data_IF_378604487078
#
_entry.id   IF_378604487078
#
_cell.length_a   1.000
_cell.length_b   1.000
_cell.length_c   1.000
_cell.angle_alpha   90.00
_cell.angle_beta   90.00
_cell.angle_gamma   90.00
#
_symmetry.space_group_name_H-M   'P 1'
#
loop_
_entity.id
_entity.type
_entity.pdbx_description
1 polymer ?
#
# COMPACT_ATOMS: atom_id res chain seq x y z
N UNK A 1 -14.37 -0.47 -10.99
CA UNK A 1 -14.13 1.11 -10.47
C UNK A 1 -15.40 1.78 -10.38
N UNK A 2 -16.63 1.14 -10.86
CA UNK A 2 -18.24 2.07 -10.85
C UNK A 2 -18.26 1.39 -9.25
N UNK A 3 -17.82 0.21 -8.84
CA UNK A 3 -18.54 -0.57 -7.62
C UNK A 3 -17.99 0.82 -6.35
N UNK A 4 -16.98 1.90 -6.10
CA UNK A 4 -16.38 2.13 -5.28
C UNK A 4 -17.55 3.36 -4.78
N UNK A 5 -18.66 3.90 -5.33
CA UNK A 5 -19.36 4.82 -4.63
C UNK A 5 -20.44 4.18 -3.90
N UNK A 6 -20.86 3.25 -4.41
CA UNK A 6 -21.56 2.37 -2.75
C UNK A 6 -20.83 1.31 -2.42
N UNK A 7 -20.53 1.45 -1.15
CA UNK A 7 -19.82 0.21 -1.15
C UNK A 7 -19.93 -1.10 -1.20
N UNK A 8 -19.26 -1.99 -1.02
CA UNK A 8 -19.80 -3.44 -1.19
C UNK A 8 -20.72 -4.16 0.26
N UNK A 9 -21.77 -4.56 -0.55
CA UNK A 9 -22.64 -4.45 0.80
C UNK A 9 -23.55 -3.40 0.76
N UNK A 10 -23.48 -2.34 1.27
CA UNK A 10 -23.40 -1.01 1.78
C UNK A 10 -25.44 -1.29 1.89
N UNK A 11 -26.23 -1.19 1.06
CA UNK A 11 -27.71 -1.61 1.19
C UNK A 11 -28.04 -3.01 2.48
N UNK A 12 -27.64 -3.83 2.28
CA UNK A 12 -27.07 -5.27 3.14
C UNK A 12 -27.07 -4.85 4.49
N UNK A 13 -26.51 -3.64 4.95
CA UNK A 13 -25.42 -3.54 6.42
C UNK A 13 -27.22 -2.38 6.94
N UNK A 14 -27.65 -1.53 6.30
CA UNK A 14 -28.51 -0.81 6.53
C UNK A 14 -29.18 -1.39 6.99
N UNK A 15 -30.12 -2.88 6.51
CA UNK A 15 -31.27 -3.70 6.97
C UNK A 15 -30.29 -4.32 7.97
N UNK A 16 -29.53 -5.22 8.06
CA UNK A 16 -29.31 -5.99 8.55
C UNK A 16 -28.24 -5.45 9.89
N UNK A 17 -27.55 -4.94 9.49
CA UNK A 17 -26.66 -4.25 10.39
C UNK A 17 -26.93 -3.47 11.46
N UNK A 18 -27.23 -2.19 10.55
CA UNK A 18 -27.69 -1.03 11.07
C UNK A 18 -29.37 -0.70 11.59
N UNK A 19 -30.48 -1.78 11.41
CA UNK A 19 -31.71 -1.50 11.44
C UNK A 19 -32.05 -0.19 10.54
N UNK A 20 -31.56 0.51 9.53
CA UNK A 20 -31.63 1.61 9.37
C UNK A 20 -33.19 1.64 8.72
N UNK A 21 -33.14 0.78 8.15
CA UNK A 21 -34.72 0.31 7.41
C UNK A 21 -35.55 -0.78 7.89
N UNK A 22 -36.76 -0.71 7.73
CA UNK A 22 -37.86 -2.19 8.11
C UNK A 22 -37.70 -3.38 7.72
N UNK A 23 -37.50 -3.07 6.65
CA UNK A 23 -38.04 -4.15 5.38
C UNK A 23 -36.43 -4.35 4.20
N UNK A 24 -36.23 -5.31 3.46
CA UNK A 24 -35.32 -5.26 2.84
C UNK A 24 -35.61 -4.45 1.64
N UNK A 25 -37.11 -4.38 1.29
CA UNK A 25 -37.36 -3.33 0.20
C UNK A 25 -37.50 -1.85 0.59
N UNK A 26 -37.93 -1.77 2.15
CA UNK A 26 -37.82 -0.30 2.49
C UNK A 26 -36.19 0.20 2.46
N UNK A 27 -34.96 -1.14 2.71
CA UNK A 27 -33.75 -0.49 2.07
C UNK A 27 -33.48 -0.17 0.84
N UNK A 28 -33.62 -1.13 0.02
CA UNK A 28 -33.60 -0.76 -1.98
C UNK A 28 -34.53 0.92 -1.71
N UNK A 29 -35.36 1.10 -1.15
CA UNK A 29 -35.98 2.12 -1.42
C UNK A 29 -35.30 3.69 -1.05
N UNK A 30 -35.06 3.14 0.43
CA UNK A 30 -34.35 4.33 0.74
C UNK A 30 -32.80 5.07 0.45
N UNK A 31 -32.62 3.70 -0.62
CA UNK A 31 -31.08 4.17 -0.84
C UNK A 31 -31.33 4.88 -2.56
N UNK A 32 -32.56 3.90 -2.61
CA UNK A 32 -32.59 5.13 -4.41
C UNK A 32 -33.35 6.23 -4.65
N UNK A 33 -34.10 6.34 -3.80
CA UNK A 33 -34.56 7.70 -3.34
C UNK A 33 -33.86 8.78 -2.65
N UNK A 34 -32.37 8.50 -2.28
CA UNK A 34 -31.70 9.24 -1.85
C UNK A 34 -30.60 9.25 -2.70
N UNK A 35 -30.77 8.62 -4.22
CA UNK A 35 -29.89 8.72 -5.09
C UNK A 35 -28.74 7.86 -5.83
N UNK A 36 -28.37 6.43 -4.73
CA UNK A 36 -27.63 5.54 -4.92
C UNK A 36 -28.13 4.97 -6.79
N UNK A 37 -27.58 5.26 -7.52
CA UNK A 37 -27.93 4.81 -8.90
C UNK A 37 -26.98 2.95 -8.92
N UNK A 38 -26.21 3.02 -8.51
CA UNK A 38 -25.53 1.38 -8.82
C UNK A 38 -25.10 0.74 -7.45
N UNK A 39 -25.42 -0.56 -6.94
CA UNK A 39 -25.16 -1.58 -6.11
C UNK A 39 -24.16 -2.75 -6.14
N UNK A 40 -22.70 -2.23 -5.60
CA UNK A 40 -21.91 -2.99 -5.88
C UNK A 40 -22.70 -4.69 -4.72
N UNK A 41 -23.04 -5.12 -5.73
CA UNK A 41 -24.04 -6.12 -4.57
C UNK A 41 -25.23 -7.40 -5.45
N UNK A 42 -25.96 -7.95 -5.09
CA UNK A 42 -26.98 -8.56 -5.38
C UNK A 42 -28.31 -8.29 -5.05
N UNK A 43 -28.37 -7.25 -3.67
CA UNK A 43 -29.23 -6.80 -2.69
C UNK A 43 -30.19 -6.25 -4.15
N UNK A 44 -30.18 -5.11 -4.31
CA UNK A 44 -30.75 -4.35 -5.44
C UNK A 44 -31.52 -5.43 -6.51
N UNK A 45 -30.82 -6.49 -7.06
CA UNK A 45 -31.55 -7.43 -7.84
C UNK A 45 -32.01 -8.36 -7.25
N UNK A 46 -32.39 -8.92 -5.78
CA UNK A 46 -33.15 -9.68 -5.00
C UNK A 46 -34.00 -8.82 -4.40
N UNK A 47 -34.46 -7.73 -4.48
CA UNK A 47 -35.27 -6.95 -3.36
C UNK A 47 -36.24 -6.01 -4.25
N UNK A 48 -35.48 -5.25 -5.26
CA UNK A 48 -35.60 -4.14 -5.84
C UNK A 48 -37.39 -4.32 -6.19
N UNK A 49 -37.60 -5.80 -7.51
CA UNK A 49 -39.01 -5.79 -7.68
C UNK A 49 -40.00 -5.99 -6.76
N UNK A 50 -39.81 -6.51 -5.70
CA UNK A 50 -40.55 -6.81 -4.77
C UNK A 50 -40.76 -5.27 -4.05
N UNK A 51 -39.68 -4.32 -3.99
CA UNK A 51 -40.17 -2.77 -3.42
C UNK A 51 -40.98 -2.21 -4.42
N UNK A 52 -41.02 -2.54 -5.97
CA UNK A 52 -41.72 -2.08 -6.92
C UNK A 52 -43.28 -2.51 -6.86
N UNK A 53 -43.57 -3.87 -6.73
CA UNK A 53 -44.57 -4.39 -6.16
C UNK A 53 -45.27 -3.90 -5.53
N UNK A 54 -44.38 -3.83 -3.91
CA UNK A 54 -44.97 -2.98 -2.93
C UNK A 54 -45.36 -1.78 -2.63
N UNK A 55 -44.94 -0.96 -3.69
CA UNK A 55 -45.48 0.46 -3.72
C UNK A 55 -43.90 1.26 -3.40
N UNK A 56 -42.88 0.74 -3.28
CA UNK A 56 -42.18 1.35 -2.02
C UNK A 56 -40.81 2.00 -3.32
N UNK A 57 -40.75 1.64 -4.45
CA UNK A 57 -40.25 2.43 -4.86
C UNK A 57 -41.13 2.98 -6.69
N UNK A 58 -40.64 3.78 -7.29
CA UNK A 58 -41.13 3.78 -8.54
C UNK A 58 -40.52 3.95 -9.65
N UNK A 59 -40.69 3.06 -10.61
CA UNK A 59 -40.24 2.64 -11.94
C UNK A 59 -40.20 4.11 -12.35
N UNK A 60 -40.66 4.64 -12.87
CA UNK A 60 -40.55 6.42 -13.57
C UNK A 60 -39.39 6.85 -13.06
N UNK A 61 -39.59 6.67 -11.74
CA UNK A 61 -38.97 8.06 -10.41
C UNK A 61 -37.70 7.79 -10.14
N UNK A 62 -38.19 6.81 -9.72
CA UNK A 62 -36.60 5.71 -8.57
C UNK A 62 -35.31 5.01 -9.59
N UNK A 63 -35.88 4.15 -10.52
CA UNK A 63 -35.38 2.86 -11.22
C UNK A 63 -34.51 3.82 -12.53
N UNK A 64 -35.82 4.52 -13.47
CA UNK A 64 -35.44 5.06 -14.72
C UNK A 64 -34.56 6.19 -14.55
N UNK A 65 -34.28 7.04 -13.31
CA UNK A 65 -33.46 7.72 -12.79
C UNK A 65 -32.35 7.44 -12.69
N UNK A 66 -32.06 6.33 -11.73
CA UNK A 66 -30.82 5.73 -11.59
C UNK A 66 -30.57 4.80 -13.01
N UNK A 67 -31.06 4.53 -13.93
CA UNK A 67 -30.70 3.84 -15.58
C UNK A 67 -30.19 5.01 -16.21
N UNK A 68 -31.17 5.83 -16.32
CA UNK A 68 -30.67 7.38 -17.34
C UNK A 68 -28.94 7.91 -16.40
N UNK A 69 -28.84 7.98 -15.43
CA UNK A 69 -27.69 8.24 -14.99
C UNK A 69 -26.03 7.30 -15.20
N UNK A 70 -26.61 6.03 -15.04
CA UNK A 70 -25.55 4.97 -15.24
C UNK A 70 -25.51 4.86 -16.90
N UNK A 71 -26.29 4.74 -17.53
CA UNK A 71 -25.96 4.69 -19.19
C UNK A 71 -25.91 6.00 -20.02
N UNK A 72 -26.29 6.84 -19.30
CA UNK A 72 -25.51 8.65 -20.01
C UNK A 72 -24.24 8.43 -19.66
N UNK A 73 -22.98 7.63 -18.10
CA UNK A 73 -21.98 7.82 -18.19
C UNK A 73 -21.31 6.93 -19.35
N UNK A 74 -21.84 5.75 -19.26
CA UNK A 74 -21.74 4.52 -20.47
C UNK A 74 -21.54 5.01 -22.10
N UNK A 75 -22.05 5.99 -22.20
CA UNK A 75 -22.55 6.65 -23.72
C UNK A 75 -21.85 7.66 -23.65
N UNK A 76 -21.28 8.23 -22.94
CA UNK A 76 -19.96 9.42 -22.48
C UNK A 76 -18.78 8.89 -23.29
N UNK A 77 -18.47 7.64 -22.42
CA UNK A 77 -17.45 6.52 -22.72
C UNK A 77 -17.32 6.10 -24.08
N UNK A 78 -18.40 6.23 -24.50
CA UNK A 78 -18.17 5.85 -26.28
C UNK A 78 -18.75 4.25 -26.46
N UNK A 79 -18.92 3.76 -24.57
CA UNK A 79 -19.80 2.32 -25.07
C UNK A 79 -20.51 1.72 -26.23
N UNK A 80 -21.77 2.09 -26.67
CA UNK A 80 -22.39 1.86 -27.60
C UNK A 80 -22.04 3.01 -29.15
N UNK A 81 -20.92 3.44 -29.37
CA UNK A 81 -20.21 3.66 -30.54
C UNK A 81 -19.71 2.91 -31.39
N UNK A 82 -20.12 1.45 -31.58
CA UNK A 82 -19.40 0.51 -32.67
C UNK A 82 -18.32 -0.18 -31.92
N UNK A 83 -17.40 -0.19 -33.11
CA UNK A 83 -15.92 -0.73 -32.90
C UNK A 83 -15.20 0.01 -31.81
N UNK A 84 -14.91 -1.09 -30.80
CA UNK A 84 -14.66 -0.05 -29.80
C UNK A 84 -12.69 0.24 -30.36
N UNK A 85 -12.13 -0.49 -31.19
CA UNK A 85 -10.77 0.20 -31.50
C UNK A 85 -10.39 1.08 -32.35
N UNK A 86 -12.25 1.53 -33.28
CA UNK A 86 -12.33 3.18 -33.81
C UNK A 86 -12.69 4.34 -32.64
N UNK A 87 -12.71 3.82 -31.49
CA UNK A 87 -12.67 4.95 -30.19
C UNK A 87 -11.91 5.30 -29.82
N UNK A 88 -11.71 6.68 -29.43
CA UNK A 88 -10.58 7.41 -28.72
C UNK A 88 -9.03 6.19 -28.00
N UNK A 89 -9.81 5.56 -27.20
CA UNK A 89 -9.08 4.53 -26.66
C UNK A 89 -8.86 3.37 -27.03
N UNK A 90 -9.15 3.17 -28.60
CA UNK A 90 -9.35 1.90 -29.20
C UNK A 90 -7.40 1.24 -29.62
N UNK A 91 -6.81 2.84 -29.64
CA UNK A 91 -5.76 2.04 -29.57
C UNK A 91 -4.99 1.68 -28.55
N UNK A 92 -5.09 1.69 -27.24
CA UNK A 92 -4.37 0.92 -25.92
C UNK A 92 -4.04 -0.51 -26.28
N UNK A 93 -2.84 -0.90 -25.98
CA UNK A 93 -2.78 -2.27 -26.15
C UNK A 93 -1.66 -3.22 -25.47
N UNK A 94 -1.38 -3.92 -25.37
CA UNK A 94 -0.47 -4.58 -24.02
C UNK A 94 1.02 -3.97 -24.05
N UNK A 95 1.70 -3.50 -25.11
CA UNK A 95 2.44 -2.62 -25.28
C UNK A 95 2.43 -1.20 -23.99
N UNK A 96 1.67 -0.39 -24.59
CA UNK A 96 1.37 0.14 -23.36
C UNK A 96 1.28 -0.16 -21.81
N UNK A 97 1.15 -1.65 -21.64
CA UNK A 97 0.77 -1.89 -20.12
C UNK A 97 2.43 -1.81 -19.63
N UNK A 98 2.99 -1.78 -18.66
CA UNK A 98 4.46 -1.57 -17.74
C UNK A 98 5.71 -0.53 -18.79
N UNK A 99 5.25 -0.60 -19.59
CA UNK A 99 6.21 0.65 -20.84
C UNK A 99 6.91 0.90 -19.41
N UNK A 100 8.20 1.71 -20.45
CA UNK A 100 9.62 2.11 -19.63
C UNK A 100 9.11 3.37 -18.76
N UNK A 101 8.33 4.35 -19.48
CA UNK A 101 7.87 5.54 -19.32
C UNK A 101 6.68 5.48 -17.70
N UNK A 102 6.17 3.99 -17.92
CA UNK A 102 5.08 4.35 -16.30
C UNK A 102 5.96 3.15 -15.05
N UNK A 103 6.96 2.50 -15.67
CA UNK A 103 8.02 2.15 -14.45
C UNK A 103 9.03 3.32 -14.22
N UNK A 104 9.46 3.94 -14.73
CA UNK A 104 10.02 5.30 -14.60
C UNK A 104 9.15 6.17 -13.66
N UNK A 105 8.16 6.53 -14.18
CA UNK A 105 6.92 7.38 -13.17
C UNK A 105 7.03 6.50 -11.64
N UNK A 106 6.59 5.52 -11.71
CA UNK A 106 6.40 4.62 -10.83
C UNK A 106 7.31 4.80 -9.59
N UNK A 107 8.80 4.81 -9.92
CA UNK A 107 9.96 4.97 -9.72
C UNK A 107 10.37 6.58 -8.70
N UNK A 108 9.75 7.43 -9.77
CA UNK A 108 10.11 8.66 -9.57
C UNK A 108 9.30 9.02 -7.99
N UNK A 109 7.90 8.77 -8.47
CA UNK A 109 6.86 8.78 -7.23
C UNK A 109 7.39 8.18 -6.51
N UNK A 110 7.83 7.16 -6.08
CA UNK A 110 7.91 6.33 -5.24
C UNK A 110 9.70 6.91 -4.40
N UNK A 111 10.43 7.39 -5.24
CA UNK A 111 11.77 8.57 -4.76
C UNK A 111 10.89 9.72 -3.77
N UNK A 112 10.32 10.27 -4.23
CA UNK A 112 10.11 11.61 -4.20
C UNK A 112 8.62 11.36 -2.73
N UNK A 113 8.36 10.37 -2.46
CA UNK A 113 7.27 9.84 -1.07
C UNK A 113 8.24 9.49 -0.04
N UNK A 114 9.28 8.77 -0.22
CA UNK A 114 9.82 8.63 1.04
C UNK A 114 10.61 9.66 2.09
N UNK A 115 10.65 9.43 2.96
CA UNK A 115 10.38 10.80 4.06
C UNK A 115 11.74 10.41 4.52
N UNK A 116 12.82 11.22 5.33
CA UNK A 116 14.08 10.97 6.27
C UNK A 116 13.47 11.72 7.16
N UNK A 117 13.12 10.96 8.19
CA UNK A 117 12.21 11.63 9.45
C UNK A 117 13.94 11.45 10.50
N UNK A 118 15.30 11.27 10.15
CA UNK A 118 16.38 11.43 11.05
C UNK A 118 17.41 11.19 10.21
N UNK A 119 17.94 12.43 10.05
CA UNK A 119 20.11 11.86 10.05
C UNK A 119 20.50 12.49 10.96
N UNK A 120 21.35 11.78 11.20
CA UNK A 120 22.52 11.90 12.49
C UNK A 120 23.67 11.50 12.45
N UNK A 121 24.86 11.80 12.63
CA UNK A 121 26.27 11.79 12.20
C UNK A 121 27.03 11.98 11.15
N UNK A 122 25.83 12.74 10.29
CA UNK A 122 26.29 12.31 8.36
C UNK A 122 26.20 11.04 8.20
N UNK A 123 25.32 10.25 8.55
CA UNK A 123 25.20 8.78 8.31
C UNK A 123 25.04 8.49 7.07
N UNK A 124 23.80 9.06 6.62
CA UNK A 124 23.68 9.01 4.82
C UNK A 124 24.11 10.12 4.30
N UNK A 125 23.92 10.40 2.81
CA UNK A 125 24.07 9.25 2.14
C UNK A 125 25.84 8.04 2.52
N UNK A 126 25.54 6.90 2.34
CA UNK A 126 26.32 6.01 2.17
C UNK A 126 27.41 5.72 1.03
N UNK A 127 28.84 6.07 1.26
CA UNK A 127 29.76 5.95 0.87
C UNK A 127 30.02 4.70 -0.31
N UNK A 128 29.94 4.68 -1.56
CA UNK A 128 29.86 3.47 -2.34
C UNK A 128 31.40 2.94 -2.55
N UNK A 129 32.09 4.07 -1.67
CA UNK A 129 33.73 3.38 -2.30
C UNK A 129 34.14 2.85 -1.27
N UNK A 130 33.43 3.21 0.39
CA UNK A 130 34.18 2.82 1.48
C UNK A 130 33.03 1.69 2.18
N UNK A 131 32.27 1.31 1.77
CA UNK A 131 31.40 0.92 2.04
C UNK A 131 31.17 -0.82 1.38
N UNK A 132 31.71 -1.06 2.38
CA UNK A 132 32.13 -3.00 1.69
C UNK A 132 31.40 -4.03 2.24
N UNK A 133 30.37 -4.27 3.07
CA UNK A 133 29.83 -5.07 3.55
C UNK A 133 28.26 -4.41 3.98
N UNK A 134 27.07 -4.60 3.90
CA UNK A 134 25.79 -4.77 4.69
C UNK A 134 25.43 -5.84 5.25
N UNK A 135 25.10 -5.82 6.82
CA UNK A 135 23.86 -6.31 7.09
C UNK A 135 22.61 -5.81 6.90
N UNK A 136 21.57 -6.85 6.32
CA UNK A 136 20.20 -6.05 6.38
C UNK A 136 19.29 -7.53 7.06
N UNK A 137 18.63 -6.70 8.12
CA UNK A 137 17.97 -7.31 8.79
C UNK A 137 16.35 -6.74 9.08
N UNK A 138 14.98 -8.00 8.76
CA UNK A 138 14.00 -7.50 9.26
C UNK A 138 13.07 -8.33 8.31
N UNK A 139 11.71 -8.05 8.84
CA UNK A 139 10.74 -8.98 8.56
C UNK A 139 10.35 -8.13 7.11
N UNK A 140 10.59 -7.10 7.07
CA UNK A 140 10.06 -6.34 5.33
C UNK A 140 11.13 -6.16 4.83
N UNK A 141 12.34 -6.94 4.52
CA UNK A 141 13.76 -6.76 3.82
C UNK A 141 13.67 -7.44 2.45
N UNK A 142 12.85 -8.55 2.41
CA UNK A 142 12.96 -9.09 1.06
C UNK A 142 11.27 -9.52 1.21
N UNK A 143 10.42 -9.05 1.16
CA UNK A 143 9.28 -9.42 0.70
C UNK A 143 8.70 -8.62 -0.22
N UNK A 144 8.64 -9.16 -1.35
CA UNK A 144 7.52 -8.26 -2.24
C UNK A 144 6.10 -7.79 -2.36
N UNK A 145 5.52 -8.35 -1.39
CA UNK A 145 3.83 -8.50 -1.01
C UNK A 145 3.94 -7.26 -0.47
N UNK A 146 4.12 -6.95 0.72
CA UNK A 146 4.52 -6.13 1.51
C UNK A 146 4.54 -4.63 0.93
N UNK A 147 5.50 -4.57 0.16
CA UNK A 147 5.31 -3.43 -0.66
C UNK A 147 4.42 -2.53 -1.50
N UNK A 148 3.49 -3.31 -1.94
CA UNK A 148 2.20 -3.23 -2.71
C UNK A 148 1.24 -2.64 -2.00
N UNK A 149 0.96 -2.33 -1.13
CA UNK A 149 -0.02 -2.45 0.15
C UNK A 149 -1.48 -3.45 -0.30
N UNK A 150 -2.23 -2.64 -0.09
CA UNK A 150 -4.09 -2.68 -0.57
C UNK A 150 -4.30 -2.62 -1.90
N UNK A 151 -5.24 -3.27 -2.24
CA UNK A 151 -5.70 -2.88 -3.58
C UNK A 151 -5.28 -2.87 -4.90
N UNK A 152 -4.03 -3.83 -4.52
CA UNK A 152 -2.83 -4.15 -6.32
C UNK A 152 -3.15 -4.93 -6.74
N UNK A 153 -2.93 -5.10 -7.90
CA UNK A 153 -2.77 -5.64 -9.13
C UNK A 153 -1.50 -6.16 -9.11
N UNK A 154 -1.17 -7.40 -10.01
CA UNK A 154 0.42 -8.01 -9.96
C UNK A 154 1.03 -7.15 -10.67
N UNK A 155 2.46 -6.90 -9.75
CA UNK A 155 3.26 -5.45 -10.12
C UNK A 155 4.01 -5.78 -11.35
N UNK A 156 4.40 -5.37 -12.72
CA UNK A 156 5.47 -5.49 -13.89
C UNK A 156 6.50 -6.08 -13.08
N UNK A 157 7.58 -5.30 -12.36
CA UNK A 157 8.44 -5.90 -11.81
C UNK A 157 8.34 -5.05 -10.22
N UNK A 158 9.11 -6.13 -9.33
CA UNK A 158 8.93 -5.98 -8.19
C UNK A 158 10.68 -6.04 -7.61
N UNK A 159 11.02 -5.03 -6.94
CA UNK A 159 12.70 -5.05 -6.36
C UNK A 159 12.55 -4.98 -4.95
N UNK A 160 12.79 -5.79 -4.10
CA UNK A 160 12.74 -5.65 -2.55
C UNK A 160 13.60 -5.17 -2.04
N UNK A 161 14.16 -4.56 -1.05
CA UNK A 161 14.76 -3.59 -0.47
C UNK A 161 16.27 -4.30 -0.34
N UNK A 162 16.18 -5.86 0.05
CA UNK A 162 17.28 -6.55 0.14
C UNK A 162 18.22 -6.48 -1.65
N UNK A 163 17.03 -6.80 -2.64
CA UNK A 163 17.26 -6.66 -4.00
C UNK A 163 17.94 -5.32 -4.44
N UNK A 164 17.33 -4.21 -4.27
CA UNK A 164 17.79 -2.83 -4.19
C UNK A 164 19.14 -2.77 -3.67
N UNK A 165 19.27 -3.05 -2.85
CA UNK A 165 20.96 -2.96 -1.88
C UNK A 165 21.85 -3.92 -2.27
N UNK A 166 21.51 -5.24 -3.04
CA UNK A 166 22.45 -5.89 -3.83
C UNK A 166 23.12 -5.52 -4.63
N UNK A 167 22.85 -4.34 -5.37
CA UNK A 167 23.01 -3.43 -6.77
C UNK A 167 24.53 -2.65 -6.01
N UNK A 168 24.36 -2.52 -4.72
CA UNK A 168 25.40 -1.21 -4.51
C UNK A 168 26.85 -2.11 -4.03
N UNK A 169 26.45 -3.25 -2.83
CA UNK A 169 27.18 -3.72 -2.04
C UNK A 169 27.11 -5.17 -2.55
N UNK A 170 28.24 -5.91 -2.52
CA UNK A 170 28.91 -7.48 -2.90
C UNK A 170 28.60 -8.00 -1.87
N UNK A 171 29.10 -7.79 -0.74
CA UNK A 171 29.09 -8.56 0.16
C UNK A 171 27.63 -8.32 1.33
N UNK A 172 26.83 -8.92 1.30
CA UNK A 172 25.54 -8.99 1.98
C UNK A 172 25.31 -9.80 2.71
N UNK A 173 25.14 -9.74 4.30
CA UNK A 173 24.23 -10.89 5.34
C UNK A 173 22.91 -9.85 5.51
N UNK A 174 21.90 -11.13 5.11
CA UNK A 174 20.42 -10.88 5.01
C UNK A 174 19.72 -12.06 6.10
N UNK A 175 18.65 -11.07 7.25
CA UNK A 175 18.15 -12.16 8.19
C UNK A 175 16.97 -11.35 8.49
N UNK A 176 16.14 -11.88 8.33
CA UNK A 176 14.84 -11.83 8.51
C UNK A 176 14.07 -11.45 10.32
N UNK A 177 15.01 -12.01 10.74
CA UNK A 177 15.23 -12.02 12.33
C UNK A 177 16.50 -12.11 13.18
N UNK A 178 16.46 -12.68 14.63
CA UNK A 178 18.04 -13.06 14.85
C UNK A 178 16.86 -14.31 15.89
N UNK A 179 17.25 -15.05 15.91
CA UNK A 179 17.28 -16.17 17.17
C UNK A 179 17.88 -15.65 18.50
N UNK A 180 18.85 -14.90 18.65
CA UNK A 180 19.62 -14.87 19.74
C UNK A 180 19.83 -13.30 19.80
N UNK A 181 19.28 -12.72 21.17
CA UNK A 181 19.76 -11.52 21.39
C UNK A 181 20.66 -10.21 20.65
N UNK A 182 21.89 -11.18 20.49
CA UNK A 182 22.98 -10.88 20.11
C UNK A 182 22.74 -11.19 18.21
N UNK A 183 22.37 -10.69 17.68
CA UNK A 183 22.23 -11.06 16.09
C UNK A 183 24.20 -10.69 15.67
N UNK A 184 24.85 -11.25 15.66
CA UNK A 184 26.49 -11.70 15.83
C UNK A 184 27.04 -11.08 14.50
N UNK A 185 26.26 -11.20 13.60
CA UNK A 185 26.21 -10.62 12.23
C UNK A 185 26.34 -8.93 12.06
N UNK A 186 25.32 -8.52 13.06
CA UNK A 186 25.63 -7.10 13.02
C UNK A 186 27.51 -6.53 13.31
N UNK A 187 27.85 -7.25 14.02
CA UNK A 187 29.10 -7.15 14.32
C UNK A 187 30.23 -7.35 12.96
N UNK A 188 29.94 -7.98 12.00
CA UNK A 188 30.24 -8.14 11.03
C UNK A 188 30.79 -7.30 10.36
N UNK A 189 29.70 -6.49 9.41
CA UNK A 189 29.17 -5.72 8.71
C UNK A 189 29.73 -4.32 9.04
N UNK A 190 30.10 -3.22 7.67
CA UNK A 190 30.39 -2.15 8.31
C UNK A 190 29.44 -1.18 8.66
N UNK A 191 27.72 -1.85 8.09
CA UNK A 191 26.57 -0.87 8.10
C UNK A 191 25.40 -1.77 8.39
N UNK A 192 24.61 -1.49 9.08
CA UNK A 192 23.20 -2.30 9.12
C UNK A 192 22.38 -1.61 9.02
N UNK A 193 21.33 -1.98 8.04
CA UNK A 193 20.48 -1.40 8.04
C UNK A 193 18.91 -2.24 8.51
N UNK A 194 18.26 -1.82 9.04
CA UNK A 194 16.75 -2.30 9.75
C UNK A 194 15.85 -2.74 9.10
N UNK A 195 14.99 -3.14 8.10
CA UNK A 195 13.75 -3.10 7.14
C UNK A 195 12.63 -3.58 8.17
N UNK A 196 11.61 -2.82 8.62
CA UNK A 196 10.96 -2.78 9.65
C UNK A 196 9.36 -2.58 9.24
N UNK A 197 8.54 -2.85 10.22
CA UNK A 197 6.92 -1.95 10.20
C UNK A 197 6.37 -3.12 9.97
N UNK A 198 5.41 -2.23 9.36
CA UNK A 198 3.34 -3.44 9.00
C UNK A 198 3.51 -3.73 7.78
N UNK A 199 2.40 -4.72 8.01
CA UNK A 199 2.04 -5.63 6.43
C UNK A 199 0.21 -5.42 6.33
N UNK A 200 -0.24 -6.35 5.48
CA UNK A 200 -1.64 -6.17 5.25
C UNK A 200 -2.48 -7.22 6.29
N UNK A 201 -1.22 -7.77 7.16
CA UNK A 201 -2.15 -8.52 8.20
C UNK A 201 -2.29 -7.53 9.70
N UNK A 202 -1.66 -6.56 9.52
CA UNK A 202 -1.75 -5.69 10.78
C UNK A 202 -2.85 -4.39 10.27
N UNK A 203 -2.92 -4.04 9.21
CA UNK A 203 -3.40 -2.53 8.47
C UNK A 203 -4.09 -2.78 7.05
N UNK A 204 -5.45 -3.13 7.18
CA UNK A 204 -6.20 -3.31 6.05
C UNK A 204 -7.53 -3.14 6.01
N UNK A 205 -8.65 -3.14 5.39
CA UNK A 205 -9.88 -3.08 5.06
C UNK A 205 -10.40 -3.78 5.84
N UNK A 206 -11.30 -3.32 7.07
CA UNK A 206 -12.47 -3.95 8.20
C UNK A 206 -11.12 -4.37 8.74
N UNK A 207 -9.78 -3.62 8.77
CA UNK A 207 -9.07 -4.31 9.93
C UNK A 207 -7.76 -3.05 10.54
N UNK A 208 -8.90 -2.80 11.51
CA UNK A 208 -8.11 -1.68 12.25
C UNK A 208 -6.80 -2.15 13.43
N UNK A 209 -5.70 -1.29 13.30
CA UNK A 209 -5.01 -1.68 14.56
C UNK A 209 -5.22 -1.39 15.85
N UNK A 210 -4.97 -2.22 16.92
CA UNK A 210 -5.60 -2.10 18.53
C UNK A 210 -4.46 -0.62 19.17
N UNK A 211 -3.24 -0.67 18.34
CA UNK A 211 -2.25 -0.06 19.02
C UNK A 211 -1.49 0.81 17.71
N UNK A 212 -0.60 1.79 17.69
CA UNK A 212 0.43 2.32 17.14
C UNK A 212 1.77 2.04 17.08
N UNK A 213 2.30 1.00 17.52
CA UNK A 213 3.79 0.17 18.49
C UNK A 213 4.41 -0.28 17.02
N UNK A 214 5.38 -0.83 16.68
CA UNK A 214 5.40 -2.09 16.33
C UNK A 214 5.36 -3.39 16.27
N UNK A 215 5.10 -4.80 15.68
CA UNK A 215 4.11 -5.59 15.87
C UNK A 215 5.18 -6.76 16.36
N UNK A 216 5.41 -7.48 17.57
CA UNK A 216 5.82 -8.41 17.91
C UNK A 216 7.33 -8.07 18.19
N UNK A 217 8.42 -8.65 18.31
CA UNK A 217 9.92 -8.16 18.75
C UNK A 217 10.37 -7.16 17.92
N UNK A 218 10.15 -6.46 17.09
CA UNK A 218 10.63 -6.15 16.12
C UNK A 218 11.47 -4.81 16.56
N UNK A 219 10.52 -3.81 17.75
CA UNK A 219 11.56 -2.46 18.78
C UNK A 219 12.71 -3.50 19.35
N UNK A 220 12.29 -4.60 19.90
CA UNK A 220 13.13 -5.11 20.79
C UNK A 220 14.29 -5.69 20.08
N UNK A 221 14.24 -6.12 18.52
CA UNK A 221 15.37 -6.51 17.73
C UNK A 221 15.84 -5.14 17.63
N UNK A 222 15.52 -3.59 17.11
CA UNK A 222 16.17 -2.56 16.58
C UNK A 222 17.26 -2.29 17.65
N UNK A 223 16.68 -2.89 19.14
CA UNK A 223 17.77 -1.85 20.27
C UNK A 223 18.71 -2.77 20.65
N UNK A 224 18.75 -4.56 19.87
CA UNK A 224 19.34 -5.34 20.41
C UNK A 224 20.32 -5.11 19.32
N UNK A 225 19.86 -5.17 17.81
CA UNK A 225 20.91 -4.84 16.56
C UNK A 225 21.70 -3.56 16.90
N UNK A 226 21.42 -2.52 17.20
CA UNK A 226 21.76 -1.44 17.55
C UNK A 226 22.81 -1.24 18.45
N UNK A 227 22.72 -1.91 19.67
CA UNK A 227 23.92 -2.13 20.54
C UNK A 227 25.10 -3.04 19.84
N UNK A 228 24.87 -3.58 19.05
CA UNK A 228 25.91 -4.60 18.95
C UNK A 228 26.64 -4.42 17.36
N UNK A 229 25.96 -3.32 16.92
CA UNK A 229 26.38 -2.71 15.90
C UNK A 229 27.62 -2.12 15.88
N UNK A 230 28.87 -2.09 14.58
CA UNK A 230 29.96 -1.42 15.46
C UNK A 230 29.62 0.11 15.00
N UNK A 231 28.84 0.78 13.86
CA UNK A 231 28.20 2.25 13.26
C UNK A 231 26.95 2.12 13.71
N UNK A 232 26.83 3.40 14.01
CA UNK A 232 24.62 3.44 13.81
C UNK A 232 24.22 3.22 12.77
N UNK A 233 23.05 2.18 13.17
CA UNK A 233 22.61 1.78 11.88
C UNK A 233 21.02 2.61 11.30
N UNK A 234 20.71 2.00 10.15
CA UNK A 234 19.81 2.69 9.44
C UNK A 234 18.41 2.02 9.64
N UNK A 235 17.34 2.61 10.31
CA UNK A 235 16.05 2.11 10.47
C UNK A 235 14.98 2.58 9.10
N UNK A 236 14.87 1.87 8.68
CA UNK A 236 13.50 1.40 7.44
C UNK A 236 12.05 1.45 7.46
N UNK A 237 11.68 1.89 7.63
CA UNK A 237 9.77 1.73 7.96
C UNK A 237 9.13 1.59 7.23
N UNK A 238 8.28 0.34 6.75
CA UNK A 238 7.47 0.38 5.47
C UNK A 238 6.49 0.09 6.46
N UNK A 239 5.32 1.43 6.58
CA UNK A 239 3.92 0.79 6.91
C UNK A 239 3.01 2.50 6.20
N UNK A 240 1.83 1.93 5.82
CA UNK A 240 1.12 2.81 5.72
C UNK A 240 0.74 3.92 6.57
N UNK A 241 -0.05 3.18 7.75
CA UNK A 241 -0.35 3.65 8.75
C UNK A 241 1.06 4.15 9.72
N UNK A 242 0.62 5.06 10.95
CA UNK A 242 2.03 5.87 11.67
C UNK A 242 2.05 4.46 12.66
N UNK A 243 3.57 4.75 13.15
CA UNK A 243 3.85 3.85 14.15
C UNK A 243 5.22 4.65 14.86
N UNK A 244 4.62 4.47 16.75
CA UNK A 244 5.34 4.84 17.54
C UNK A 244 7.17 4.64 17.56
N UNK A 245 8.15 5.64 17.00
CA UNK A 245 9.17 5.24 17.18
C UNK A 245 10.21 6.19 18.43
N UNK A 246 9.52 6.39 19.65
CA UNK A 246 9.86 7.16 20.15
C UNK A 246 11.59 6.66 20.79
N UNK A 247 11.37 5.13 21.06
CA UNK A 247 12.28 4.43 21.58
C UNK A 247 13.81 4.91 20.82
N UNK A 248 13.19 5.35 18.85
CA UNK A 248 14.46 5.05 18.04
C UNK A 248 14.74 6.68 17.65
N UNK A 249 13.78 7.58 17.86
CA UNK A 249 13.85 8.96 17.77
C UNK A 249 15.40 9.68 18.21
N UNK A 250 15.42 9.30 19.58
CA UNK A 250 16.78 10.38 20.49
C UNK A 250 17.78 8.78 20.61
N UNK A 251 17.95 7.94 20.03
CA UNK A 251 18.84 6.89 19.90
C UNK A 251 19.80 7.33 19.38
N UNK A 252 21.11 7.20 19.84
CA UNK A 252 22.55 8.05 18.89
C UNK A 252 22.87 6.49 18.25
N UNK A 253 22.81 5.56 18.34
CA UNK A 253 22.77 4.36 18.01
C UNK A 253 22.04 3.91 16.74
N UNK A 254 20.72 4.86 16.43
CA UNK A 254 20.23 4.50 15.27
C UNK A 254 20.21 6.48 14.27
N UNK A 255 21.29 5.80 13.38
CA UNK A 255 21.68 6.71 13.04
C UNK A 255 20.62 7.66 11.50
N UNK A 256 20.15 7.10 11.10
CA UNK A 256 19.13 7.44 10.43
C UNK A 256 17.99 6.63 10.39
N UNK A 257 16.59 7.79 10.00
CA UNK A 257 15.37 6.69 9.75
C UNK A 257 14.32 7.24 8.44
N UNK A 258 14.40 6.34 8.12
CA UNK A 258 13.56 6.47 6.70
C UNK A 258 11.91 5.96 6.90
N UNK A 259 11.34 6.60 6.37
CA UNK A 259 9.70 6.13 6.12
C UNK A 259 9.14 6.41 4.78
N UNK A 260 8.98 5.23 4.16
CA UNK A 260 9.20 4.32 3.11
C UNK A 260 7.32 4.20 2.21
N UNK A 261 6.48 4.16 3.59
CA UNK A 261 5.27 3.75 2.93
C UNK A 261 5.02 2.43 2.73
N UNK A 262 4.43 2.13 1.85
CA UNK A 262 4.19 0.46 0.43
C UNK A 262 4.64 1.39 -0.91
N UNK A 263 5.86 1.44 -1.06
CA UNK A 263 6.39 1.79 -1.85
C UNK A 263 6.69 0.89 -2.99
N UNK A 264 5.77 0.35 -3.57
CA UNK A 264 5.35 -0.07 -4.80
C UNK A 264 6.75 -1.06 -5.69
N UNK A 265 6.47 -1.49 -6.69
CA UNK A 265 7.12 -2.57 -7.36
C UNK A 265 8.47 -1.95 -7.54
N UNK A 266 8.97 -0.56 -7.10
CA UNK A 266 10.35 0.29 -7.55
C UNK A 266 10.85 0.18 -5.79
N UNK A 267 10.03 -0.10 -5.03
CA UNK A 267 10.59 0.55 -3.76
C UNK A 267 11.49 0.03 -3.07
N UNK A 268 12.33 -0.81 -3.34
CA UNK A 268 13.49 -1.61 -3.34
C UNK A 268 14.95 -0.66 -3.83
N UNK A 269 14.28 -0.33 -5.24
CA UNK A 269 15.42 0.53 -6.11
C UNK A 269 15.53 1.57 -5.31
N UNK A 270 14.33 2.44 -5.11
CA UNK A 270 14.24 4.26 -3.92
C UNK A 270 15.07 4.06 -3.30
N UNK A 271 14.95 2.76 -2.24
CA UNK A 271 15.76 3.28 -0.91
C UNK A 271 16.78 2.86 -0.54
N UNK A 272 17.48 1.99 -1.81
CA UNK A 272 18.91 1.81 -1.85
C UNK A 272 19.54 2.81 -2.76
N UNK A 273 18.98 3.65 -3.57
CA UNK A 273 19.44 4.76 -4.36
C UNK A 273 19.18 5.96 -3.38
N UNK A 274 18.22 6.29 -2.25
CA UNK A 274 18.36 7.07 -0.99
C UNK A 274 19.60 6.78 -0.49
N UNK A 275 19.59 5.26 0.22
CA UNK A 275 20.68 5.46 1.35
C UNK A 275 22.46 5.76 0.73
N UNK A 276 22.24 5.67 -0.86
CA UNK A 276 23.48 5.63 -1.29
C UNK A 276 23.85 6.74 -2.00
N UNK A 277 23.02 7.86 -1.88
CA UNK A 277 22.71 9.31 -2.44
C UNK A 277 22.74 9.73 -3.68
N UNK A 278 21.88 8.64 -4.80
CA UNK A 278 21.59 8.48 -6.20
C UNK A 278 20.67 9.54 -5.88
N UNK A 279 19.88 9.80 -5.28
CA UNK A 279 18.41 10.41 -5.01
C UNK A 279 18.67 11.55 -3.77
N UNK A 280 17.91 12.36 -3.71
CA UNK A 280 18.18 13.14 -2.27
C UNK A 280 16.71 12.87 -1.43
N UNK A 281 16.22 12.75 -0.39
CA UNK A 281 15.04 12.30 0.35
C UNK A 281 14.14 13.93 0.40
#
# INVERSE_FOLDING_TARGET
IICKHSRLLEINHLYKKQNYSKSPEDAVADVLKAGMDVECGSYMANHTKSAVEKGKVSESDDIDRALYNLFSVRMRLGLFNGNPSELPYGNLSRNDICSHEHQDLALEVTRDGIVLLKNSANILPFSKFTTKSLAIIGPNANVSNTLLGNYAGPPCKTITPLQGLMNYVKKIEFHEGCETINCQLSKSADYVVLVMGLNQDREGEDLDREDLVLPGEQQSLVMSVADAAKNPVILVLLCGGPVDISFAKNNPKIGSILWAGYPGGAGGKAIAEIIFGDHNP
#
